data_IF_742963418484
#
_entry.id   IF_742963418484
#
_cell.length_a   1.000
_cell.length_b   1.000
_cell.length_c   1.000
_cell.angle_alpha   90.00
_cell.angle_beta   90.00
_cell.angle_gamma   90.00
#
_symmetry.space_group_name_H-M   'P 1'
#
loop_
_entity.id
_entity.type
_entity.pdbx_description
1 polymer ?
#
# COMPACT_ATOMS: atom_id res chain seq x y z
N UNK A 1 40.92 -12.08 25.58
CA UNK A 1 41.88 -11.17 24.50
C UNK A 1 40.75 -10.38 24.13
N UNK A 2 40.34 -9.33 24.73
CA UNK A 2 39.57 -8.30 23.48
C UNK A 2 40.35 -7.83 22.50
N UNK A 3 39.97 -8.25 21.10
CA UNK A 3 40.88 -8.09 20.21
C UNK A 3 40.32 -6.32 19.90
N UNK A 4 41.37 -5.58 19.83
CA UNK A 4 40.73 -3.86 19.57
C UNK A 4 40.35 -3.90 18.13
N UNK A 5 39.58 -3.76 17.78
CA UNK A 5 38.72 -3.92 16.38
C UNK A 5 38.70 -2.22 16.24
N UNK A 6 39.44 -1.99 14.84
CA UNK A 6 38.59 -0.56 14.11
C UNK A 6 37.57 -0.27 13.06
N UNK A 7 37.58 0.73 13.08
CA UNK A 7 36.38 0.98 11.98
C UNK A 7 36.56 0.74 10.48
N UNK A 8 38.03 0.98 10.63
CA UNK A 8 38.83 0.33 9.27
C UNK A 8 38.39 -1.67 9.22
N UNK A 9 38.84 -1.88 10.11
CA UNK A 9 38.43 -3.48 9.87
C UNK A 9 36.91 -3.88 9.98
N UNK A 10 36.53 -2.89 10.24
CA UNK A 10 34.31 -3.18 10.31
C UNK A 10 34.48 -3.33 8.86
N UNK A 11 34.84 -2.10 8.13
CA UNK A 11 34.45 -1.51 6.96
C UNK A 11 35.69 -3.07 5.63
N UNK A 12 36.69 -3.23 5.94
CA UNK A 12 37.19 -4.45 5.16
C UNK A 12 36.24 -5.81 5.02
N UNK A 13 36.16 -5.80 6.23
CA UNK A 13 35.05 -6.97 6.84
C UNK A 13 33.96 -7.14 5.78
N UNK A 14 32.82 -5.56 5.95
CA UNK A 14 31.98 -5.63 4.83
C UNK A 14 32.67 -5.48 3.27
N UNK A 15 33.53 -5.31 3.17
CA UNK A 15 33.59 -5.29 2.14
C UNK A 15 34.32 -6.79 1.27
N UNK A 16 34.66 -7.88 2.26
CA UNK A 16 34.98 -8.72 2.21
C UNK A 16 33.64 -9.78 2.15
N UNK A 17 32.64 -9.46 2.76
CA UNK A 17 31.84 -10.44 2.73
C UNK A 17 30.56 -9.62 1.35
N UNK A 18 30.58 -8.67 0.78
CA UNK A 18 29.98 -8.12 -0.55
C UNK A 18 31.32 -8.61 -1.87
N UNK A 19 32.14 -9.03 -1.49
CA UNK A 19 33.08 -9.41 -2.75
C UNK A 19 32.48 -10.95 -2.76
N UNK A 20 32.09 -11.57 -1.93
CA UNK A 20 31.18 -13.09 -1.93
C UNK A 20 30.10 -13.12 -2.78
N UNK A 21 30.20 -14.31 -4.24
CA UNK A 21 29.42 -14.19 -5.14
C UNK A 21 28.92 -15.49 -5.14
N UNK A 22 28.12 -16.01 -6.17
CA UNK A 22 27.18 -17.17 -6.54
C UNK A 22 28.47 -18.66 -6.16
N UNK A 23 29.68 -18.00 -6.65
CA UNK A 23 30.63 -19.45 -6.68
C UNK A 23 31.44 -18.84 -5.32
N UNK A 24 30.93 -18.93 -4.41
CA UNK A 24 31.73 -18.43 -2.66
C UNK A 24 30.99 -20.05 -2.06
N UNK A 25 31.94 -20.80 -0.93
CA UNK A 25 31.37 -21.49 -0.39
C UNK A 25 30.81 -20.83 0.79
N UNK A 26 29.94 -22.22 1.37
CA UNK A 26 29.35 -21.99 2.95
C UNK A 26 30.67 -21.40 4.16
N UNK A 27 31.85 -21.71 3.44
CA UNK A 27 32.71 -21.90 4.84
C UNK A 27 32.99 -20.24 4.65
N UNK A 28 33.76 -20.12 3.88
CA UNK A 28 33.87 -18.56 3.45
C UNK A 28 32.83 -17.59 3.83
N UNK A 29 31.44 -17.52 3.57
CA UNK A 29 30.67 -16.84 3.90
C UNK A 29 30.62 -17.05 5.54
N UNK A 30 30.32 -17.63 6.15
CA UNK A 30 30.05 -18.48 7.81
C UNK A 30 31.21 -17.61 8.31
N UNK A 31 33.00 -17.63 7.66
CA UNK A 31 33.74 -17.11 8.08
C UNK A 31 33.79 -15.24 8.40
N UNK A 32 33.50 -14.77 6.99
CA UNK A 32 33.42 -13.47 7.22
C UNK A 32 31.98 -12.79 7.71
N UNK A 33 30.96 -13.72 8.47
CA UNK A 33 30.14 -13.48 9.39
C UNK A 33 30.56 -13.34 10.86
N UNK A 34 31.47 -14.60 11.29
CA UNK A 34 32.00 -14.79 12.46
C UNK A 34 32.96 -13.17 12.61
N UNK A 35 33.45 -13.20 11.61
CA UNK A 35 34.65 -11.83 11.93
C UNK A 35 33.43 -10.74 12.02
N UNK A 36 32.31 -10.62 11.14
CA UNK A 36 31.88 -9.05 11.43
C UNK A 36 30.95 -9.40 12.96
N UNK A 37 30.91 -10.57 13.12
CA UNK A 37 30.28 -10.70 14.40
C UNK A 37 30.88 -10.46 15.88
N UNK A 38 32.60 -10.51 15.75
CA UNK A 38 33.34 -10.11 16.53
C UNK A 38 33.12 -8.62 16.86
N UNK A 39 33.04 -8.14 15.77
CA UNK A 39 33.01 -6.30 15.69
C UNK A 39 31.88 -5.78 16.16
N UNK A 40 31.01 -6.95 16.64
CA UNK A 40 29.60 -6.14 16.94
C UNK A 40 29.43 -4.59 17.63
N UNK A 41 30.29 -5.13 18.69
CA UNK A 41 29.96 -3.64 19.30
C UNK A 41 30.62 -2.37 18.35
N UNK A 42 31.00 -2.39 17.23
CA UNK A 42 31.61 -1.22 16.36
C UNK A 42 30.22 -1.03 15.52
N UNK A 43 29.24 -1.81 15.23
CA UNK A 43 28.35 -1.67 14.04
C UNK A 43 27.31 -0.34 14.40
N UNK A 44 26.99 -0.02 15.87
CA UNK A 44 26.54 1.22 15.94
C UNK A 44 26.96 2.30 15.20
N UNK A 45 28.05 2.13 14.57
CA UNK A 45 28.74 3.33 13.73
C UNK A 45 28.64 3.20 12.14
N UNK A 46 27.98 1.69 11.83
CA UNK A 46 27.61 1.56 10.48
C UNK A 46 26.11 2.94 9.82
N UNK A 47 26.29 2.86 8.51
CA UNK A 47 24.52 3.62 7.71
C UNK A 47 23.84 2.79 7.72
N UNK A 48 22.90 3.21 7.60
CA UNK A 48 21.46 2.40 7.48
C UNK A 48 21.42 1.53 6.70
N UNK A 49 22.29 1.78 5.06
CA UNK A 49 22.50 0.92 4.28
C UNK A 49 23.61 -0.93 4.29
N UNK A 50 24.95 -0.23 5.01
CA UNK A 50 25.57 -1.15 5.67
C UNK A 50 25.35 -2.37 6.41
N UNK A 51 24.50 -1.49 7.88
CA UNK A 51 23.73 -2.17 8.73
C UNK A 51 22.63 -3.26 7.71
N UNK A 52 21.70 -2.45 7.50
CA UNK A 52 20.64 -3.21 6.94
C UNK A 52 21.27 -4.47 5.34
N UNK A 53 22.18 -3.98 5.20
CA UNK A 53 22.77 -4.66 4.38
C UNK A 53 23.23 -6.19 4.71
N UNK A 54 23.85 -5.83 5.70
CA UNK A 54 24.52 -6.59 6.24
C UNK A 54 23.62 -7.70 7.34
N UNK A 55 22.71 -7.34 7.68
CA UNK A 55 21.61 -8.51 7.68
C UNK A 55 20.56 -8.73 7.13
N UNK A 56 20.89 -8.63 6.13
CA UNK A 56 19.98 -9.01 5.04
C UNK A 56 21.03 -10.35 4.48
N UNK A 57 22.12 -10.04 4.22
CA UNK A 57 23.48 -10.80 3.71
C UNK A 57 23.30 -12.31 4.53
N UNK A 58 23.02 -11.82 5.67
CA UNK A 58 23.05 -12.93 7.37
C UNK A 58 21.66 -13.96 6.47
N UNK A 59 21.03 -13.36 6.68
CA UNK A 59 19.78 -14.51 6.14
C UNK A 59 20.00 -14.84 5.07
N UNK A 60 19.96 -14.16 3.81
CA UNK A 60 20.24 -14.65 2.54
C UNK A 60 21.06 -15.66 2.60
N UNK A 61 22.25 -15.92 3.60
CA UNK A 61 23.36 -17.24 3.91
C UNK A 61 22.67 -18.29 4.79
N UNK A 62 21.59 -17.74 5.18
CA UNK A 62 21.09 -19.09 6.39
C UNK A 62 20.05 -19.56 5.29
N UNK A 63 19.82 -18.58 4.70
CA UNK A 63 18.54 -19.48 3.55
C UNK A 63 19.27 -20.41 2.84
N UNK A 64 20.29 -19.86 2.02
CA UNK A 64 21.27 -20.52 0.51
C UNK A 64 21.60 -21.90 1.29
N UNK A 65 22.39 -21.86 2.26
CA UNK A 65 23.49 -23.00 3.33
C UNK A 65 22.82 -23.56 4.21
N UNK A 66 20.99 -23.62 4.53
CA UNK A 66 20.37 -24.18 5.39
C UNK A 66 20.72 -24.01 6.81
N UNK A 67 21.51 -22.95 7.75
CA UNK A 67 21.81 -22.10 8.58
C UNK A 67 20.52 -21.75 9.32
N UNK A 68 19.21 -22.82 9.12
CA UNK A 68 18.34 -21.68 10.00
C UNK A 68 18.35 -21.24 11.30
N UNK A 69 19.14 -22.14 11.90
CA UNK A 69 18.99 -21.88 13.59
C UNK A 69 19.49 -20.81 14.14
N UNK A 70 20.85 -20.82 13.47
CA UNK A 70 21.75 -19.61 13.60
C UNK A 70 21.57 -18.34 12.94
N UNK A 71 20.96 -18.31 11.79
CA UNK A 71 19.95 -16.93 10.90
C UNK A 71 19.46 -16.11 12.15
N UNK A 72 18.49 -17.57 12.76
CA UNK A 72 17.46 -16.87 13.77
C UNK A 72 18.00 -16.09 15.19
N UNK A 73 18.81 -16.80 15.14
CA UNK A 73 19.94 -16.42 16.59
C UNK A 73 20.53 -14.74 16.64
N UNK A 74 21.20 -15.18 15.01
CA UNK A 74 21.60 -13.71 14.66
C UNK A 74 20.64 -12.63 14.95
N UNK A 75 19.48 -12.39 14.15
CA UNK A 75 18.27 -11.88 14.06
C UNK A 75 17.87 -11.46 15.32
N UNK A 76 17.61 -12.08 16.10
CA UNK A 76 17.18 -11.93 17.24
C UNK A 76 18.14 -10.99 18.23
N UNK A 77 19.34 -11.44 18.14
CA UNK A 77 20.79 -10.43 18.87
C UNK A 77 20.47 -9.29 18.23
N UNK A 78 20.32 -9.60 16.79
CA UNK A 78 21.25 -7.79 16.10
C UNK A 78 19.98 -6.89 15.94
N UNK A 79 18.92 -7.49 14.98
CA UNK A 79 17.55 -6.87 14.66
C UNK A 79 17.45 -5.64 15.42
N UNK A 80 17.49 -5.90 16.81
CA UNK A 80 16.82 -4.76 18.10
C UNK A 80 17.21 -3.88 17.66
N UNK A 81 18.82 -3.74 17.67
CA UNK A 81 19.29 -2.29 17.49
C UNK A 81 19.34 -1.79 16.49
N UNK A 82 19.39 -2.47 15.07
CA UNK A 82 18.90 -1.62 13.92
C UNK A 82 17.58 -1.25 13.80
N UNK A 83 16.62 -1.91 14.26
CA UNK A 83 14.93 -1.36 13.87
C UNK A 83 15.02 -0.27 15.01
N UNK A 84 15.55 -0.22 16.05
CA UNK A 84 15.65 1.22 16.95
C UNK A 84 16.50 2.30 16.62
N UNK A 85 17.73 1.94 15.85
CA UNK A 85 18.06 3.24 15.35
C UNK A 85 17.66 3.79 14.08
N UNK A 86 17.23 2.83 13.43
CA UNK A 86 17.09 3.86 11.85
C UNK A 86 15.20 3.30 11.59
N UNK A 87 14.10 3.57 12.39
CA UNK A 87 12.97 3.43 12.68
C UNK A 87 12.03 3.76 11.21
N UNK A 88 12.87 4.66 10.00
CA UNK A 88 12.35 4.91 8.82
C UNK A 88 12.85 3.89 7.88
N UNK A 89 13.67 2.91 7.95
CA UNK A 89 14.32 2.25 7.54
C UNK A 89 12.86 1.06 6.11
N UNK A 90 11.76 1.74 6.36
CA UNK A 90 11.03 0.58 5.92
C UNK A 90 10.94 -0.45 4.39
N UNK A 91 11.79 -0.40 3.86
CA UNK A 91 11.80 -0.68 2.64
C UNK A 91 13.07 -2.13 2.98
N UNK A 92 14.18 -1.70 3.70
CA UNK A 92 14.80 -2.74 4.48
C UNK A 92 14.55 -3.72 5.55
N UNK A 93 13.19 -3.40 6.20
CA UNK A 93 12.63 -3.89 7.46
C UNK A 93 11.72 -4.95 6.72
N UNK A 94 11.19 -4.31 5.32
CA UNK A 94 10.13 -5.17 4.47
C UNK A 94 10.69 -6.31 4.00
N UNK A 95 11.80 -6.09 3.29
CA UNK A 95 13.04 -7.48 2.85
C UNK A 95 13.26 -8.24 3.79
N UNK A 96 14.13 -7.50 5.13
CA UNK A 96 14.41 -8.48 6.39
C UNK A 96 13.39 -9.42 6.63
N UNK A 97 12.36 -8.87 6.99
CA UNK A 97 11.11 -9.86 7.55
C UNK A 97 10.39 -10.87 6.86
N UNK A 98 10.58 -10.37 5.28
CA UNK A 98 10.23 -11.58 4.43
C UNK A 98 10.99 -12.99 4.38
N UNK A 99 12.46 -12.64 4.47
CA UNK A 99 13.30 -13.81 4.54
C UNK A 99 13.87 -14.45 6.18
N UNK A 100 12.70 -13.71 6.98
CA UNK A 100 13.12 -14.06 8.58
C UNK A 100 11.47 -14.84 8.37
N UNK A 101 10.62 -14.88 8.18
CA UNK A 101 9.74 -15.19 7.91
C UNK A 101 9.58 -16.83 7.42
N UNK A 102 10.22 -16.66 6.41
CA UNK A 102 10.77 -17.65 5.27
C UNK A 102 11.83 -18.83 6.63
N UNK A 103 12.92 -18.83 7.01
CA UNK A 103 13.32 -19.21 8.21
C UNK A 103 13.03 -20.27 9.55
N UNK A 104 11.61 -19.41 9.61
CA UNK A 104 10.99 -19.36 10.82
C UNK A 104 10.45 -20.32 10.05
N UNK A 105 9.58 -20.78 8.91
CA UNK A 105 9.21 -21.97 8.34
C UNK A 105 9.47 -23.07 8.19
N UNK A 106 10.89 -22.78 7.68
CA UNK A 106 12.15 -23.93 7.78
C UNK A 106 12.19 -24.35 10.01
N UNK A 107 11.90 -23.64 10.52
CA UNK A 107 11.96 -24.21 11.86
C UNK A 107 10.31 -24.43 11.99
N UNK A 108 9.28 -24.75 10.97
CA UNK A 108 8.32 -25.22 11.56
C UNK A 108 7.86 -24.47 12.87
N UNK A 109 7.71 -22.86 12.91
CA UNK A 109 7.46 -22.22 13.87
C UNK A 109 6.50 -21.01 12.85
N UNK A 110 5.13 -21.83 12.20
CA UNK A 110 4.46 -20.94 11.70
C UNK A 110 4.08 -19.35 11.99
N UNK A 111 3.74 -19.43 13.60
CA UNK A 111 3.47 -18.20 14.26
C UNK A 111 4.54 -17.00 13.92
N UNK A 112 5.52 -17.50 14.35
CA UNK A 112 6.77 -16.59 13.88
C UNK A 112 6.69 -16.12 12.65
N UNK A 113 6.39 -16.87 11.79
CA UNK A 113 6.79 -16.84 10.46
C UNK A 113 5.71 -15.68 10.23
N UNK A 114 4.23 -16.18 10.83
CA UNK A 114 3.16 -14.73 10.19
C UNK A 114 3.10 -13.57 11.07
N UNK A 115 3.82 -13.39 12.30
CA UNK A 115 4.10 -12.31 12.68
C UNK A 115 5.12 -11.73 12.19
N UNK A 116 6.20 -11.97 11.55
CA UNK A 116 7.27 -11.49 10.64
C UNK A 116 6.29 -10.88 9.64
N UNK A 117 5.54 -11.55 8.70
CA UNK A 117 4.58 -11.68 7.31
C UNK A 117 3.67 -10.13 7.48
N UNK A 118 3.48 -10.15 8.79
CA UNK A 118 2.31 -8.70 9.34
C UNK A 118 3.46 -7.77 9.08
N UNK A 119 4.58 -7.76 10.02
CA UNK A 119 5.78 -6.79 9.83
C UNK A 119 5.98 -6.68 8.28
N UNK A 120 6.37 -7.58 7.47
CA UNK A 120 6.85 -7.13 5.79
C UNK A 120 5.35 -6.21 5.28
N UNK A 121 4.45 -6.35 5.49
CA UNK A 121 3.13 -5.98 4.97
C UNK A 121 3.23 -4.92 5.31
N UNK A 122 3.19 -4.40 6.58
CA UNK A 122 3.30 -2.95 7.33
C UNK A 122 4.28 -2.05 6.86
N UNK A 123 5.51 -2.66 6.63
CA UNK A 123 6.97 -1.71 6.00
C UNK A 123 6.99 -1.71 5.25
N UNK A 124 6.27 -2.79 4.14
CA UNK A 124 6.04 -2.61 2.41
C UNK A 124 5.09 -1.35 2.36
N UNK A 125 3.79 -1.29 3.23
CA UNK A 125 2.80 -0.14 3.37
C UNK A 125 2.95 1.22 4.11
N UNK A 126 4.16 1.04 4.46
CA UNK A 126 4.07 2.88 5.38
C UNK A 126 5.29 3.47 3.92
N UNK A 127 4.53 4.75 4.37
CA UNK A 127 4.56 5.74 3.38
C UNK A 127 5.00 7.09 4.46
N UNK A 128 5.80 7.96 3.74
CA UNK A 128 6.46 8.91 4.39
C UNK A 128 5.90 10.42 3.58
N UNK A 129 5.31 10.20 2.82
CA UNK A 129 4.78 11.18 1.73
C UNK A 129 3.21 12.15 2.90
N UNK A 130 3.26 13.27 2.75
CA UNK A 130 2.39 14.27 3.32
C UNK A 130 1.11 14.41 2.50
N UNK A 131 -0.26 13.72 2.95
CA UNK A 131 -1.50 14.04 2.13
C UNK A 131 -1.99 15.14 2.34
N UNK A 132 -2.10 15.99 2.68
CA UNK A 132 -2.56 17.57 2.86
C UNK A 132 -2.77 18.46 1.54
N UNK A 133 -4.09 18.23 1.54
CA UNK A 133 -4.74 19.28 0.30
C UNK A 133 -4.59 18.03 -0.77
N UNK A 134 -4.78 17.09 -0.80
CA UNK A 134 -5.38 16.31 -1.82
C UNK A 134 -7.08 16.28 -1.85
N UNK A 135 -7.27 16.79 -3.26
CA UNK A 135 -8.31 16.32 -3.60
C UNK A 135 -8.80 15.11 -4.75
N UNK A 136 -10.05 14.49 -4.64
CA UNK A 136 -10.07 13.43 -5.41
C UNK A 136 -12.08 13.48 -5.40
N UNK A 137 -12.33 12.21 -6.31
CA UNK A 137 -13.80 12.41 -6.59
C UNK A 137 -13.99 10.87 -6.11
N UNK A 138 -15.37 10.48 -5.36
CA UNK A 138 -15.91 9.31 -5.70
C UNK A 138 -17.22 9.55 -6.28
N UNK A 139 -17.41 8.27 -6.83
CA UNK A 139 -18.85 7.91 -7.67
C UNK A 139 -19.31 7.17 -6.98
N UNK A 140 -21.03 7.25 -6.83
CA UNK A 140 -21.58 6.71 -5.89
C UNK A 140 -22.70 5.87 -6.07
N UNK A 141 -23.66 5.02 -5.84
CA UNK A 141 -25.20 5.04 -6.14
C UNK A 141 -25.57 5.50 -5.05
N UNK A 142 -27.08 5.86 -5.08
CA UNK A 142 -27.60 6.40 -3.77
C UNK A 142 -28.12 4.78 -2.72
N UNK A 143 -27.30 4.66 -2.24
CA UNK A 143 -27.65 3.31 -1.06
C UNK A 143 -27.84 3.95 0.62
N UNK A 144 -28.39 3.29 1.05
CA UNK A 144 -28.34 4.14 2.70
C UNK A 144 -26.63 3.92 2.93
N UNK A 145 -26.01 3.03 2.94
CA UNK A 145 -24.46 2.91 3.09
C UNK A 145 -23.97 4.26 2.66
N UNK A 146 -24.12 4.37 1.23
CA UNK A 146 -23.51 5.25 0.28
C UNK A 146 -23.88 7.14 1.17
N UNK A 147 -24.95 7.20 1.57
CA UNK A 147 -25.94 8.30 2.29
C UNK A 147 -25.44 8.19 3.66
N UNK A 148 -24.82 7.35 4.49
CA UNK A 148 -24.41 7.45 5.92
C UNK A 148 -22.91 8.14 6.00
N UNK A 149 -22.02 7.88 4.49
CA UNK A 149 -21.00 7.99 4.87
C UNK A 149 -21.05 9.45 4.45
N UNK A 150 -21.61 10.22 4.09
CA UNK A 150 -22.24 11.59 3.97
C UNK A 150 -22.34 12.24 5.31
N UNK A 151 -23.77 11.51 5.34
CA UNK A 151 -24.52 11.75 6.50
C UNK A 151 -23.44 11.94 7.56
N UNK A 152 -22.61 11.05 8.03
CA UNK A 152 -21.61 10.96 9.68
C UNK A 152 -20.13 11.64 8.94
N UNK A 153 -19.91 11.89 7.92
CA UNK A 153 -18.59 12.30 7.53
C UNK A 153 -17.96 10.89 7.47
N UNK A 154 -17.93 10.18 7.30
CA UNK A 154 -17.57 8.34 7.54
C UNK A 154 -16.74 8.27 5.88
N UNK A 155 -15.90 7.26 5.56
CA UNK A 155 -15.10 7.04 4.85
C UNK A 155 -14.64 5.62 5.04
N UNK A 156 -16.08 4.80 3.85
CA UNK A 156 -16.23 3.02 3.97
C UNK A 156 -14.93 3.18 3.33
N UNK A 157 -13.82 1.67 3.84
CA UNK A 157 -13.11 1.08 2.95
C UNK A 157 -13.30 -0.13 2.84
N UNK A 158 -13.12 -0.93 1.67
CA UNK A 158 -13.82 -2.20 1.63
C UNK A 158 -12.51 -3.42 0.90
N UNK A 159 -13.05 -4.89 1.26
CA UNK A 159 -11.86 -5.62 0.96
C UNK A 159 -11.70 -5.75 -0.64
N UNK A 160 -10.41 -5.70 -1.15
CA UNK A 160 -10.16 -5.72 -2.22
C UNK A 160 -10.93 -7.18 -3.37
N UNK A 161 -11.61 -8.11 -2.35
CA UNK A 161 -12.43 -9.40 -2.98
C UNK A 161 -13.62 -8.63 -3.71
N UNK A 162 -14.27 -7.39 -3.09
CA UNK A 162 -15.76 -6.97 -3.56
C UNK A 162 -15.38 -5.93 -4.91
N UNK A 163 -14.32 -5.83 -5.24
CA UNK A 163 -13.87 -5.22 -6.90
C UNK A 163 -14.77 -5.48 -7.77
N UNK A 164 -15.43 -4.70 -8.66
CA UNK A 164 -15.92 -5.25 -9.75
C UNK A 164 -15.23 -6.04 -10.60
N UNK A 165 -14.19 -6.02 -11.04
CA UNK A 165 -13.30 -6.52 -12.43
C UNK A 165 -12.94 -7.40 -11.48
N UNK A 166 -12.95 -8.63 -11.85
CA UNK A 166 -12.64 -10.22 -11.32
C UNK A 166 -10.94 -9.97 -11.62
N UNK A 167 -10.19 -8.75 -12.68
CA UNK A 167 -9.12 -8.81 -13.00
C UNK A 167 -8.04 -8.09 -12.01
N UNK A 168 -9.02 -6.99 -11.15
CA UNK A 168 -8.50 -6.40 -10.57
C UNK A 168 -7.67 -6.67 -9.36
N UNK A 169 -7.03 -6.12 -8.60
CA UNK A 169 -6.02 -6.49 -7.78
C UNK A 169 -5.48 -7.87 -8.37
N UNK A 170 -4.50 -8.26 -8.76
CA UNK A 170 -3.81 -9.17 -9.43
C UNK A 170 -3.09 -9.94 -7.94
N UNK A 171 -3.17 -9.29 -7.12
CA UNK A 171 -2.11 -10.01 -5.97
C UNK A 171 -2.98 -11.58 -5.35
N UNK A 172 -4.38 -10.99 -5.62
CA UNK A 172 -5.36 -12.18 -5.08
C UNK A 172 -5.26 -13.31 -6.13
N UNK A 173 -4.96 -12.95 -7.35
CA UNK A 173 -5.08 -13.95 -8.37
C UNK A 173 -3.83 -14.82 -8.40
N UNK A 174 -2.40 -13.67 -8.28
CA UNK A 174 -1.21 -14.41 -8.58
C UNK A 174 -1.25 -15.19 -7.29
N UNK A 175 -1.45 -14.92 -5.94
CA UNK A 175 -1.65 -15.59 -4.92
C UNK A 175 -2.31 -17.17 -5.08
N UNK A 176 -3.56 -17.11 -5.66
CA UNK A 176 -3.80 -18.66 -5.80
C UNK A 176 -3.65 -19.24 -6.88
N UNK A 177 -3.31 -18.38 -8.31
CA UNK A 177 -2.40 -19.40 -9.11
C UNK A 177 -1.45 -19.92 -8.83
N UNK A 178 -0.33 -19.27 -7.94
CA UNK A 178 0.83 -19.83 -7.53
C UNK A 178 0.95 -20.94 -6.49
N UNK A 179 -0.08 -20.46 -5.43
CA UNK A 179 -0.32 -21.54 -4.52
C UNK A 179 -0.77 -23.11 -5.07
N UNK A 180 -1.58 -23.31 -6.16
CA UNK A 180 -1.79 -24.07 -7.03
C UNK A 180 -0.75 -24.77 -8.08
N UNK A 181 0.47 -24.26 -8.14
CA UNK A 181 1.33 -24.46 -9.13
C UNK A 181 2.59 -24.47 -8.22
N UNK A 182 2.64 -24.47 -7.21
CA UNK A 182 3.60 -24.54 -6.48
C UNK A 182 4.11 -25.84 -5.76
N UNK A 183 5.40 -26.37 -6.23
CA UNK A 183 5.84 -28.12 -5.91
C UNK A 183 6.99 -27.39 -4.92
N UNK A 184 6.99 -26.36 -4.56
CA UNK A 184 7.62 -25.81 -3.11
C UNK A 184 6.93 -26.15 -1.34
N UNK A 185 7.26 -27.02 -1.07
CA UNK A 185 6.20 -26.90 0.02
C UNK A 185 6.65 -25.50 1.17
N UNK A 186 7.89 -25.17 1.31
CA UNK A 186 8.31 -23.88 1.94
C UNK A 186 7.34 -23.10 0.75
N UNK A 187 7.80 -22.01 -0.02
CA UNK A 187 7.11 -21.38 -0.42
C UNK A 187 5.82 -21.55 -0.24
N UNK A 188 5.02 -22.31 -0.46
CA UNK A 188 3.47 -22.75 -0.54
C UNK A 188 3.07 -22.52 0.89
N UNK A 189 3.59 -22.59 1.98
CA UNK A 189 3.18 -22.29 3.22
C UNK A 189 3.33 -20.88 3.42
N UNK A 190 4.34 -20.11 3.07
CA UNK A 190 4.93 -18.70 2.84
C UNK A 190 3.72 -17.91 2.31
N UNK A 191 3.32 -18.17 1.19
CA UNK A 191 2.29 -17.95 0.55
C UNK A 191 0.73 -18.04 0.64
N UNK A 192 0.34 -19.15 1.58
CA UNK A 192 -0.82 -19.45 2.26
C UNK A 192 -1.24 -18.48 3.42
N UNK A 193 0.33 -17.79 4.28
CA UNK A 193 0.54 -17.07 5.38
C UNK A 193 0.15 -15.50 4.85
N UNK A 194 0.87 -15.40 3.76
CA UNK A 194 0.68 -13.76 2.88
C UNK A 194 -0.98 -13.82 2.44
N UNK A 195 -1.69 -14.67 1.99
CA UNK A 195 -3.00 -14.84 1.99
C UNK A 195 -4.03 -13.89 3.19
N UNK A 196 -3.17 -14.78 3.94
CA UNK A 196 -3.92 -14.40 5.23
C UNK A 196 -3.74 -13.06 5.92
N UNK A 197 -2.06 -12.56 5.73
CA UNK A 197 -2.24 -10.88 6.01
C UNK A 197 -2.60 -9.91 4.80
N UNK A 198 -3.40 -10.55 3.74
CA UNK A 198 -3.79 -9.45 2.75
C UNK A 198 -5.04 -9.62 3.04
N UNK A 199 -6.02 -10.94 3.58
CA UNK A 199 -7.26 -10.62 3.99
C UNK A 199 -7.17 -9.21 5.28
N UNK A 200 -6.67 -8.95 5.40
CA UNK A 200 -6.63 -7.08 6.13
C UNK A 200 -6.44 -6.34 5.37
N UNK A 201 -6.03 -6.11 4.53
CA UNK A 201 -6.29 -5.13 3.38
C UNK A 201 -7.79 -4.54 3.35
N UNK A 202 -8.16 -3.01 3.00
CA UNK A 202 -8.75 -2.83 2.50
C UNK A 202 -8.56 -1.11 2.14
N UNK A 203 -9.27 -1.89 0.91
CA UNK A 203 -8.90 -0.29 -0.38
C UNK A 203 -10.25 0.48 -0.22
N UNK A 204 -9.91 2.12 -0.28
CA UNK A 204 -10.96 2.66 -1.31
C UNK A 204 -10.11 3.54 -2.29
N UNK A 205 -11.23 3.11 -3.34
CA UNK A 205 -11.16 3.87 -4.92
C UNK A 205 -11.32 5.28 -4.71
N UNK A 206 -10.55 6.21 -5.29
CA UNK A 206 -10.99 7.61 -5.64
C UNK A 206 -10.69 7.61 -7.25
N UNK A 207 -11.16 8.96 -7.68
CA UNK A 207 -10.96 9.77 -9.55
C UNK A 207 -10.12 10.52 -9.53
N UNK A 208 -9.19 11.23 -10.25
CA UNK A 208 -8.92 12.37 -10.43
C UNK A 208 -9.17 12.67 -12.12
N UNK A 209 -9.13 13.89 -11.87
CA UNK A 209 -9.37 15.13 -13.46
C UNK A 209 -7.98 14.90 -14.30
N UNK A 210 -6.74 15.23 -13.73
CA UNK A 210 -5.72 15.11 -13.85
C UNK A 210 -5.01 13.89 -14.18
N UNK A 211 -4.03 13.22 -15.02
CA UNK A 211 -3.14 12.06 -14.91
C UNK A 211 -1.77 12.72 -13.91
N UNK A 212 -1.16 11.84 -13.23
CA UNK A 212 -0.10 11.88 -12.58
C UNK A 212 0.64 11.29 -13.44
N UNK A 213 2.14 12.08 -13.29
CA UNK A 213 3.08 11.33 -14.27
C UNK A 213 3.30 10.10 -14.10
N UNK A 214 3.34 9.15 -14.81
CA UNK A 214 3.91 8.23 -15.12
C UNK A 214 4.80 7.13 -14.49
N UNK A 215 6.29 7.84 -13.87
CA UNK A 215 7.20 7.53 -13.30
C UNK A 215 7.69 7.62 -11.71
N UNK A 216 6.39 7.66 -10.98
CA UNK A 216 6.49 7.86 -9.44
C UNK A 216 7.30 7.83 -8.70
N UNK A 217 7.98 9.55 -9.32
CA UNK A 217 8.81 10.02 -8.77
C UNK A 217 8.44 10.73 -7.36
N UNK A 218 8.61 11.35 -6.45
CA UNK A 218 8.39 11.92 -5.45
C UNK A 218 8.57 13.43 -5.61
N UNK A 219 8.88 13.85 -6.58
CA UNK A 219 8.23 15.21 -7.09
C UNK A 219 7.10 14.98 -7.75
N UNK A 220 6.28 14.25 -7.50
CA UNK A 220 5.15 14.30 -8.84
C UNK A 220 3.77 14.61 -7.77
N UNK A 221 3.92 13.78 -6.59
CA UNK A 221 3.40 14.00 -5.44
C UNK A 221 2.91 15.39 -5.23
N UNK A 222 3.53 16.11 -5.16
CA UNK A 222 3.92 17.86 -4.59
C UNK A 222 3.13 18.51 -5.57
N UNK A 223 3.28 18.35 -7.13
CA UNK A 223 2.39 18.87 -8.28
C UNK A 223 1.17 18.67 -7.75
N UNK A 224 0.46 17.66 -7.26
CA UNK A 224 -1.02 16.99 -7.19
C UNK A 224 -1.15 17.99 -5.99
N UNK A 225 -1.14 18.70 -5.55
CA UNK A 225 -1.31 18.92 -3.83
C UNK A 225 -1.62 20.86 -4.86
N UNK A 226 -1.33 20.93 -5.72
CA UNK A 226 -1.66 22.23 -6.29
C UNK A 226 -2.24 22.66 -7.43
N UNK A 227 -3.14 21.54 -7.71
CA UNK A 227 -3.97 21.41 -8.98
C UNK A 227 -5.47 21.05 -8.64
N UNK A 228 -6.46 22.27 -8.17
CA UNK A 228 -7.82 22.23 -8.16
C UNK A 228 -8.49 20.98 -8.62
N UNK A 229 -9.07 20.29 -8.69
CA UNK A 229 -9.88 19.18 -9.44
C UNK A 229 -10.80 19.79 -9.73
N UNK A 230 -11.78 19.48 -10.60
CA UNK A 230 -13.09 20.20 -11.40
C UNK A 230 -13.57 18.78 -12.24
N UNK A 231 -14.75 18.76 -11.49
CA UNK A 231 -15.78 17.37 -11.79
C UNK A 231 -16.30 17.77 -13.16
N UNK A 232 -15.84 18.50 -14.42
CA UNK A 232 -16.27 18.85 -15.19
C UNK A 232 -15.12 18.22 -16.32
N UNK A 233 -13.86 18.57 -15.90
CA UNK A 233 -12.68 17.16 -16.51
C UNK A 233 -12.69 15.66 -16.05
N UNK A 234 -13.39 15.20 -15.50
CA UNK A 234 -13.75 14.04 -14.93
C UNK A 234 -14.21 13.09 -15.86
N UNK A 235 -13.70 12.10 -16.58
CA UNK A 235 -14.52 11.15 -17.33
C UNK A 235 -15.96 11.40 -17.53
N UNK A 236 -16.57 11.31 -18.11
CA UNK A 236 -18.47 10.90 -18.32
C UNK A 236 -18.23 9.90 -17.88
N UNK A 237 -17.95 9.41 -18.75
CA UNK A 237 -17.86 7.01 -18.39
C UNK A 237 -17.79 7.14 -16.89
N UNK A 238 -17.35 7.68 -16.14
CA UNK A 238 -17.47 7.10 -14.39
C UNK A 238 -18.65 7.43 -13.99
N UNK A 239 -19.78 8.64 -14.44
CA UNK A 239 -21.30 8.20 -13.90
C UNK A 239 -21.93 7.64 -14.66
N UNK A 240 -21.43 6.63 -16.04
CA UNK A 240 -22.38 5.81 -16.08
C UNK A 240 -21.81 4.29 -15.17
N UNK A 241 -20.81 3.87 -14.53
CA UNK A 241 -20.63 2.70 -14.50
C UNK A 241 -20.36 3.18 -13.01
N UNK A 242 -20.20 4.13 -12.38
CA UNK A 242 -20.40 4.22 -10.59
C UNK A 242 -21.08 4.86 -9.98
N UNK A 243 -21.75 5.59 -10.92
CA UNK A 243 -23.13 6.57 -10.38
C UNK A 243 -24.15 6.02 -11.07
N UNK A 244 -24.68 4.60 -11.49
CA UNK A 244 -26.00 4.21 -11.70
C UNK A 244 -26.36 4.61 -13.11
N UNK A 245 -25.50 4.54 -13.85
CA UNK A 245 -26.44 5.14 -15.23
C UNK A 245 -26.41 6.61 -15.23
N UNK A 246 -25.65 6.86 -14.64
CA UNK A 246 -26.03 8.69 -13.93
C UNK A 246 -27.25 9.12 -12.96
N UNK A 247 -27.50 8.20 -12.66
CA UNK A 247 -28.79 8.39 -11.41
C UNK A 247 -28.35 8.43 -10.34
N UNK A 248 -26.70 8.29 -9.29
CA UNK A 248 -26.25 8.55 -9.00
C UNK A 248 -25.38 9.38 -7.96
N UNK A 249 -24.52 9.75 -7.62
CA UNK A 249 -23.61 11.19 -6.93
C UNK A 249 -22.35 11.21 -6.85
N UNK A 250 -21.73 12.17 -7.25
CA UNK A 250 -20.41 11.83 -6.83
C UNK A 250 -19.99 12.77 -5.31
N UNK A 251 -18.74 12.38 -4.39
CA UNK A 251 -18.74 13.08 -3.39
C UNK A 251 -17.14 13.86 -3.98
N UNK A 252 -16.82 15.10 -3.67
CA UNK A 252 -15.38 15.92 -4.36
C UNK A 252 -14.91 15.43 -2.29
N UNK A 253 -13.85 14.81 -1.79
CA UNK A 253 -13.38 14.73 -0.82
C UNK A 253 -12.17 15.83 -1.56
N UNK A 254 -11.22 16.89 0.30
CA UNK A 254 -10.23 17.36 -0.15
C UNK A 254 -9.65 17.00 1.29
N UNK A 255 -8.68 16.50 1.55
CA UNK A 255 -7.96 16.14 2.84
C UNK A 255 -7.09 17.13 2.94
N UNK A 256 -7.18 18.27 4.19
CA UNK A 256 -6.98 19.77 4.42
C UNK A 256 -5.71 18.65 5.65
N UNK A 257 -6.02 18.11 5.88
CA UNK A 257 -4.93 17.03 7.22
C UNK A 257 -4.20 15.67 6.77
N UNK A 258 -3.09 15.21 7.15
CA UNK A 258 -3.22 13.95 6.98
C UNK A 258 -3.83 12.67 7.67
N UNK A 259 -5.10 12.97 7.75
CA UNK A 259 -6.91 12.32 8.01
C UNK A 259 -6.56 10.95 7.53
N UNK A 260 -5.72 10.76 5.98
CA UNK A 260 -5.56 9.58 5.49
C UNK A 260 -4.75 8.80 6.29
N UNK A 261 -3.70 9.19 6.65
CA UNK A 261 -2.45 8.91 7.00
C UNK A 261 -2.50 8.27 8.57
N UNK A 262 -3.20 6.66 8.61
CA UNK A 262 -2.81 6.06 9.97
C UNK A 262 -1.08 5.61 10.00
N UNK A 263 -1.36 5.72 11.09
CA UNK A 263 0.72 5.15 11.05
C UNK A 263 0.89 4.68 12.84
N UNK A 264 0.58 3.55 13.31
CA UNK A 264 0.83 3.12 14.68
C UNK A 264 1.57 1.81 14.39
N UNK A 265 2.60 1.86 14.42
CA UNK A 265 4.24 0.82 14.55
C UNK A 265 3.74 -0.33 15.76
N UNK A 266 3.25 -0.07 16.63
CA UNK A 266 2.64 -0.70 17.87
C UNK A 266 2.04 -1.99 17.54
N UNK A 267 0.56 -1.31 17.25
CA UNK A 267 -0.31 -2.24 16.30
C UNK A 267 -0.32 -2.80 14.91
N UNK A 268 0.86 -2.23 13.88
CA UNK A 268 1.11 -2.36 12.74
C UNK A 268 0.23 -1.92 11.82
N UNK A 269 -0.21 -0.76 12.15
CA UNK A 269 -1.42 -0.36 11.34
C UNK A 269 -0.76 0.38 10.62
N UNK A 270 -1.23 0.64 9.43
CA UNK A 270 -1.24 1.67 8.41
C UNK A 270 -1.77 2.03 7.11
N UNK A 271 -1.66 3.45 7.05
CA UNK A 271 -2.46 3.94 5.31
C UNK A 271 -1.43 3.98 4.10
N UNK A 272 -1.59 3.65 3.11
CA UNK A 272 -0.78 4.29 1.94
C UNK A 272 -1.70 4.96 0.79
N UNK A 273 -1.25 6.27 0.32
CA UNK A 273 -2.09 6.43 -1.28
C UNK A 273 -0.93 6.44 -2.42
N UNK A 274 -1.94 5.92 -3.49
CA UNK A 274 -0.99 5.76 -4.41
C UNK A 274 -1.96 5.54 -5.75
N UNK A 275 -1.12 6.15 -6.96
CA UNK A 275 -2.05 6.03 -8.00
C UNK A 275 -1.83 4.92 -8.70
N UNK A 276 -2.80 4.51 -9.74
CA UNK A 276 -2.70 2.82 -10.71
C UNK A 276 -2.28 3.26 -11.37
N UNK A 277 -1.06 2.30 -11.90
CA UNK A 277 -0.86 2.00 -12.90
C UNK A 277 -1.35 1.00 -13.86
N UNK A 278 -1.48 1.74 -15.47
CA UNK A 278 -1.97 0.69 -16.09
C UNK A 278 -1.51 0.35 -17.38
N UNK A 279 -1.63 -1.30 -18.00
CA UNK A 279 -0.81 -1.64 -17.99
C UNK A 279 -1.25 -2.40 -19.43
N UNK A 280 -0.71 -2.76 -20.68
CA UNK A 280 -0.93 -3.37 -21.66
C UNK A 280 -1.43 -5.16 -21.58
N UNK A 281 -0.29 -5.44 -21.23
CA UNK A 281 0.02 -6.89 -20.89
C UNK A 281 1.08 -6.70 -18.93
N UNK A 282 0.65 -8.23 -18.73
CA UNK A 282 1.38 -8.30 -17.47
C UNK A 282 2.06 -9.66 -17.64
N UNK A 283 3.16 -9.44 -17.79
CA UNK A 283 3.98 -11.14 -17.85
C UNK A 283 3.91 -11.61 -16.94
N UNK A 284 3.92 -13.10 -16.95
CA UNK A 284 3.70 -13.95 -15.37
C UNK A 284 5.02 -13.87 -15.18
N UNK A 285 6.16 -13.67 -15.64
CA UNK A 285 7.95 -13.45 -15.04
C UNK A 285 7.79 -12.35 -14.45
N UNK A 286 7.13 -10.48 -14.97
CA UNK A 286 7.54 -10.06 -14.18
C UNK A 286 6.38 -9.78 -12.88
N UNK A 287 5.37 -10.53 -12.87
CA UNK A 287 4.54 -10.86 -11.48
C UNK A 287 5.51 -11.46 -10.11
N UNK A 288 6.35 -12.32 -10.65
CA UNK A 288 7.14 -13.00 -9.54
C UNK A 288 8.13 -11.77 -8.63
N UNK A 289 8.15 -11.01 -9.65
CA UNK A 289 9.01 -9.86 -9.16
C UNK A 289 8.35 -8.42 -8.86
N UNK A 290 7.03 -8.47 -8.66
CA UNK A 290 5.99 -7.26 -7.80
C UNK A 290 6.31 -7.49 -6.59
N UNK A 291 6.31 -6.27 -5.98
CA UNK A 291 6.15 -6.40 -4.72
C UNK A 291 4.40 -6.40 -4.44
N UNK A 292 3.93 -7.00 -3.52
CA UNK A 292 2.89 -6.51 -2.78
C UNK A 292 2.13 -5.20 -2.87
N UNK A 293 2.76 -4.01 -2.24
CA UNK A 293 2.30 -2.88 -3.25
C UNK A 293 1.93 -2.84 -4.75
N UNK A 294 3.28 -3.23 -5.23
CA UNK A 294 2.71 -2.78 -6.23
C UNK A 294 1.24 -3.71 -7.33
N UNK A 295 1.37 -5.01 -7.04
CA UNK A 295 0.23 -5.64 -6.98
C UNK A 295 -1.21 -5.35 -7.08
N UNK A 296 -1.18 -3.99 -6.06
CA UNK A 296 -2.69 -3.64 -5.65
C UNK A 296 -2.61 -2.10 -5.96
N UNK A 297 -1.29 -1.42 -6.98
CA UNK A 297 -1.52 -0.73 -7.76
C UNK A 297 -1.37 -0.70 -9.10
N UNK A 298 -1.73 -1.33 -9.68
CA UNK A 298 -1.79 -1.98 -11.24
C UNK A 298 -2.67 -2.39 -11.83
N UNK A 299 -3.12 -2.09 -12.69
CA UNK A 299 -4.52 -2.43 -13.24
C UNK A 299 -4.81 -2.41 -14.90
N UNK A 300 -5.35 -3.40 -15.55
CA UNK A 300 -5.11 -3.19 -16.86
C UNK A 300 -5.46 -1.55 -17.50
N UNK A 301 -4.74 -1.42 -18.77
CA UNK A 301 -5.28 -0.48 -19.61
C UNK A 301 -6.56 -0.04 -20.10
N UNK A 302 -7.27 -1.05 -20.02
CA UNK A 302 -9.05 -1.06 -20.06
C UNK A 302 -9.37 0.08 -19.72
N UNK A 303 -8.97 0.34 -18.36
CA UNK A 303 -9.47 0.86 -17.16
C UNK A 303 -9.27 2.26 -17.21
N UNK A 304 -8.01 2.57 -17.64
CA UNK A 304 -7.26 3.79 -17.38
C UNK A 304 -8.14 5.40 -17.47
N UNK A 305 -8.76 5.39 -18.09
CA UNK A 305 -10.01 6.43 -18.15
C UNK A 305 -10.28 6.73 -16.58
N UNK A 306 -10.32 6.16 -16.20
CA UNK A 306 -10.86 6.10 -14.42
C UNK A 306 -9.79 7.09 -14.12
N UNK A 307 -8.36 7.34 -14.10
CA UNK A 307 -7.32 8.00 -13.57
C UNK A 307 -7.32 7.79 -12.24
N UNK A 308 -7.37 6.43 -11.58
CA UNK A 308 -7.38 5.71 -10.16
C UNK A 308 -6.33 6.04 -9.05
N UNK A 309 -7.26 6.22 -7.90
CA UNK A 309 -6.02 6.68 -7.24
C UNK A 309 -6.66 5.72 -5.64
N UNK A 310 -5.97 4.60 -5.49
CA UNK A 310 -5.99 4.21 -4.02
C UNK A 310 -5.47 4.44 -2.74
N UNK A 311 -6.52 4.26 -1.88
CA UNK A 311 -6.00 4.52 -0.33
C UNK A 311 -6.36 3.44 0.17
N UNK A 312 -5.35 2.58 0.65
CA UNK A 312 -5.00 1.13 0.91
C UNK A 312 -4.63 1.16 2.54
N UNK A 313 -5.30 0.72 3.25
CA UNK A 313 -5.70 0.42 4.90
C UNK A 313 -5.40 -0.97 5.19
N UNK A 314 -4.14 -1.04 5.73
CA UNK A 314 -3.40 -1.97 6.64
C UNK A 314 -3.87 -2.23 7.87
N UNK A 315 -4.36 -3.02 8.34
CA UNK A 315 -4.90 -2.90 9.95
C UNK A 315 -4.64 -4.84 10.51
N UNK A 316 -3.88 -5.42 10.74
CA UNK A 316 -4.04 -6.76 11.30
C UNK A 316 -4.94 -7.38 12.15
N UNK A 317 -5.49 -6.18 13.06
CA UNK A 317 -6.94 -6.66 13.81
C UNK A 317 -8.27 -6.71 13.25
N UNK A 318 -8.18 -5.67 11.44
CA UNK A 318 -9.33 -5.73 11.27
C UNK A 318 -9.97 -7.35 10.63
N UNK A 319 -10.72 -8.16 10.93
CA UNK A 319 -11.18 -9.22 10.21
C UNK A 319 -12.59 -9.20 9.72
N UNK A 320 -12.99 -7.51 9.73
CA UNK A 320 -13.97 -7.65 8.98
C UNK A 320 -14.17 -7.05 7.41
N UNK A 321 -14.60 -7.28 6.73
CA UNK A 321 -14.88 -6.93 4.94
C UNK A 321 -14.83 -5.42 4.58
N UNK A 322 -15.01 -4.52 5.55
CA UNK A 322 -15.26 -3.14 5.45
C UNK A 322 -14.52 -2.85 6.59
N UNK A 323 -13.89 -1.48 6.52
CA UNK A 323 -13.37 -0.40 7.59
C UNK A 323 -14.36 0.46 7.52
N UNK A 324 -14.67 1.27 8.71
CA UNK A 324 -15.03 2.76 8.10
C UNK A 324 -14.08 3.66 8.86
N UNK A 325 -13.99 4.73 8.20
CA UNK A 325 -13.04 6.17 8.91
C UNK A 325 -13.97 6.98 9.31
N UNK A 326 -14.31 8.02 10.47
CA UNK A 326 -14.18 9.01 10.75
C UNK A 326 -13.50 10.06 10.50
N UNK A 327 -13.97 10.92 9.35
CA UNK A 327 -13.31 11.81 8.65
C UNK A 327 -13.83 13.11 9.23
N UNK A 328 -12.67 14.24 9.58
CA UNK A 328 -13.05 16.07 9.85
C UNK A 328 -14.26 16.34 9.08
N UNK A 329 -15.01 17.03 9.42
CA UNK A 329 -16.02 18.05 8.84
C UNK A 329 -15.66 18.58 7.48
N UNK A 330 -14.62 18.98 7.40
CA UNK A 330 -14.05 19.93 6.20
C UNK A 330 -13.57 18.70 5.18
N UNK A 331 -13.58 17.66 5.44
CA UNK A 331 -13.31 16.21 4.41
C UNK A 331 -13.92 16.45 2.86
N UNK A 332 -14.94 17.03 3.11
CA UNK A 332 -16.22 16.89 2.19
C UNK A 332 -16.27 18.06 1.84
N UNK A 333 -16.27 18.58 0.44
CA UNK A 333 -15.85 19.65 -0.16
C UNK A 333 -16.92 19.96 -0.81
N UNK A 334 -17.58 19.46 -1.74
CA UNK A 334 -18.82 19.13 -2.18
C UNK A 334 -19.25 18.25 -2.58
N UNK A 335 -20.61 17.71 -3.17
CA UNK A 335 -21.53 16.49 -3.58
C UNK A 335 -22.20 17.24 -4.97
N UNK A 336 -22.38 16.48 -6.18
CA UNK A 336 -22.65 16.47 -7.63
C UNK A 336 -23.79 15.12 -7.61
N UNK A 337 -24.71 15.44 -7.97
CA UNK A 337 -25.35 15.16 -8.57
C UNK A 337 -25.80 14.68 -9.69
N UNK A 338 -26.02 13.07 -10.20
CA UNK A 338 -26.09 12.80 -11.40
C UNK A 338 -27.05 13.70 -12.71
N UNK A 339 -26.46 13.76 -13.77
CA UNK A 339 -27.47 14.10 -14.75
C UNK A 339 -28.83 13.71 -14.79
N UNK A 340 -29.14 12.28 -14.10
CA UNK A 340 -30.62 11.33 -14.25
C UNK A 340 -30.58 11.51 -12.63
N UNK A 341 -30.43 12.21 -11.54
CA UNK A 341 -30.48 11.60 -10.20
C UNK A 341 -32.26 12.25 -9.96
N UNK A 342 -32.63 11.33 -9.77
CA UNK A 342 -34.34 11.73 -9.14
C UNK A 342 -34.62 12.58 -8.23
N UNK A 343 -35.76 13.47 -8.45
CA UNK A 343 -36.14 14.61 -7.15
C UNK A 343 -35.93 13.97 -5.97
N UNK A 344 -36.66 12.49 -5.44
CA UNK A 344 -36.79 11.85 -4.54
C UNK A 344 -35.44 12.14 -3.83
N UNK A 345 -34.37 11.80 -4.44
CA UNK A 345 -32.79 11.45 -3.98
C UNK A 345 -32.34 12.41 -4.02
N UNK A 346 -32.53 13.67 -4.64
CA UNK A 346 -31.95 14.96 -4.68
C UNK A 346 -32.94 15.42 -3.51
N UNK A 347 -33.68 14.99 -2.84
CA UNK A 347 -34.61 15.74 -1.82
C UNK A 347 -34.14 15.01 -0.39
N UNK A 348 -33.53 13.97 -0.60
CA UNK A 348 -32.57 12.90 0.41
C UNK A 348 -31.75 13.24 0.57
N UNK A 349 -30.56 13.93 -0.37
CA UNK A 349 -29.47 14.59 0.22
C UNK A 349 -29.50 15.70 0.28
N UNK A 350 -30.21 16.69 0.05
CA UNK A 350 -30.74 18.23 0.38
C UNK A 350 -31.05 18.27 1.54
N UNK A 351 -31.89 16.68 2.88
CA UNK A 351 -32.28 16.83 4.43
C UNK A 351 -31.05 15.78 4.53
N UNK A 352 -30.03 15.36 4.34
CA UNK A 352 -28.64 15.11 4.35
C UNK A 352 -27.51 16.56 4.92
N UNK A 353 -27.45 17.18 3.83
CA UNK A 353 -27.01 18.29 3.67
C UNK A 353 -27.48 19.88 4.34
N UNK A 354 -28.73 19.65 5.16
CA UNK A 354 -29.50 20.80 5.58
C UNK A 354 -28.45 21.40 6.49
N UNK A 355 -28.14 21.01 7.81
CA UNK A 355 -26.97 21.40 8.67
C UNK A 355 -25.57 20.93 8.25
N UNK A 356 -25.21 21.04 7.04
CA UNK A 356 -23.89 20.96 6.88
C UNK A 356 -23.26 22.02 5.89
N UNK A 357 -22.04 22.83 6.08
CA UNK A 357 -21.49 23.74 4.59
C UNK A 357 -21.09 22.69 3.51
N UNK A 358 -21.95 21.95 2.98
CA UNK A 358 -21.17 21.05 1.58
C UNK A 358 -22.17 21.90 0.85
N UNK A 359 -21.49 22.07 -0.39
CA UNK A 359 -22.21 22.61 -1.20
C UNK A 359 -22.56 21.98 -2.04
N UNK A 360 -24.11 21.76 -2.99
CA UNK A 360 -24.90 20.74 -3.55
C UNK A 360 -24.78 21.29 -4.65
N UNK A 361 -24.40 20.42 -6.01
CA UNK A 361 -24.52 20.35 -7.59
C UNK A 361 -25.72 19.81 -8.23
N UNK A 362 -26.31 19.94 -9.57
CA UNK A 362 -26.70 18.56 -10.60
C UNK A 362 -26.08 19.27 -11.75
N UNK A 363 -25.64 18.12 -11.98
CA UNK A 363 -25.14 17.79 -13.75
C UNK A 363 -25.43 17.51 -14.53
N UNK A 364 -25.36 18.68 -15.82
CA UNK A 364 -25.68 19.35 -16.97
C UNK A 364 -25.33 18.66 -17.85
N UNK A 365 -25.86 18.91 -19.24
CA UNK A 365 -25.05 19.08 -20.34
C UNK A 365 -25.27 19.98 -20.87
N UNK A 366 -23.76 20.63 -21.26
CA UNK A 366 -23.14 22.01 -21.44
C UNK A 366 -24.22 22.51 -22.73
N UNK A 367 -24.30 23.50 -22.97
CA UNK A 367 -25.25 23.95 -23.99
C UNK A 367 -24.17 24.06 -25.31
N UNK A 368 -23.24 24.61 -25.18
CA UNK A 368 -22.46 24.41 -26.41
C UNK A 368 -21.92 23.14 -26.78
N UNK A 369 -21.54 22.23 -26.15
CA UNK A 369 -21.00 20.66 -25.95
C UNK A 369 -21.83 19.68 -25.77
N UNK A 370 -22.73 18.89 -26.68
CA UNK A 370 -23.50 17.99 -26.00
C UNK A 370 -22.77 16.40 -25.62
N UNK A 371 -21.29 16.68 -25.53
CA UNK A 371 -20.69 15.55 -25.00
C UNK A 371 -20.08 15.72 -23.69
N UNK A 372 -20.12 17.15 -22.95
CA UNK A 372 -19.90 17.57 -21.98
C UNK A 372 -20.62 17.99 -20.64
N UNK A 373 -19.91 17.01 -19.75
CA UNK A 373 -20.92 18.10 -18.78
C UNK A 373 -20.72 19.01 -17.80
N UNK A 374 -21.50 19.75 -17.62
CA UNK A 374 -21.16 20.99 -16.59
C UNK A 374 -21.82 20.96 -14.91
N UNK A 375 -21.33 21.55 -14.10
CA UNK A 375 -22.20 21.13 -12.83
C UNK A 375 -22.98 22.67 -12.63
N UNK A 376 -24.17 22.31 -12.39
CA UNK A 376 -24.49 23.93 -11.40
C UNK A 376 -25.06 23.72 -10.07
N UNK A 377 -24.70 24.88 -9.28
CA UNK A 377 -24.78 24.81 -7.91
C UNK A 377 -26.67 25.06 -7.59
N UNK A 378 -26.86 24.32 -6.77
CA UNK A 378 -28.40 24.10 -6.60
C UNK A 378 -28.86 24.39 -5.01
N UNK A 379 -27.31 24.03 -4.17
CA UNK A 379 -27.85 24.66 -2.73
C UNK A 379 -26.18 25.27 -2.05
#
# INVERSE_FOLDING_TARGET
MDANYSLDDLQKGLDALGALGELSTKEQYLQCIKHLEAMSTLWKHLSVDNYGGLLKNILWVSKEFGLTKEGLNWMDRFYPAYEKRYPHSNHDKAQIHEVWALLHIRNNDEASAYAHLKKHAYHSFVDNVDYNGFEFFSFRTFTPYALNDVRNNTLSFSHPRQFNDPMDTLLFHWNNHCLSEETDDELRRVRFLLQKVYDHLKVRCFVRNSRLPRDGGKTDLQQLIHNPQNIEDVNPIMWAHYANYHKGFCVKYCFPTNVLRTLDSSSLICTRVGSVRYNQTMNMEEKDRLSIDEALFVKSNYWEYENEVRVVHYDPNCHEDYKLIELPEDCISSIYLGLKCSDHDREDMQLILRDKAIPLYQMKIAKEDNFKLVAERIS
#
